data_IF_880506367744
#
_entry.id   IF_880506367744
#
_cell.length_a   1.000
_cell.length_b   1.000
_cell.length_c   1.000
_cell.angle_alpha   90.00
_cell.angle_beta   90.00
_cell.angle_gamma   90.00
#
_symmetry.space_group_name_H-M   'P 1'
#
loop_
_entity.id
_entity.type
_entity.pdbx_description
1 polymer ?
#
# COMPACT_ATOMS: atom_id res chain seq x y z
N UNK A 1 10.67 -3.45 -1.15
CA UNK A 1 9.18 -2.93 -0.96
C UNK A 1 8.39 -3.41 -2.12
N UNK A 2 7.73 -4.31 -2.14
CA UNK A 2 6.62 -4.51 -3.19
C UNK A 2 4.92 -4.57 -2.31
N UNK A 3 4.37 -3.77 -3.17
CA UNK A 3 3.08 -3.71 -2.74
C UNK A 3 2.38 -4.52 -3.38
N UNK A 4 1.55 -5.45 -2.25
CA UNK A 4 0.60 -6.62 -3.10
C UNK A 4 -0.67 -6.54 -2.96
N UNK A 5 -1.19 -5.75 -1.77
CA UNK A 5 -2.74 -5.44 -2.04
C UNK A 5 -3.43 -3.95 -1.77
N UNK A 6 -4.32 -3.63 -2.23
CA UNK A 6 -4.96 -2.69 -1.90
C UNK A 6 -6.68 -2.94 -0.78
N UNK A 7 -6.71 -2.79 0.15
CA UNK A 7 -8.49 -2.91 0.20
C UNK A 7 -9.09 -1.47 0.23
N UNK A 8 -10.28 -1.59 -0.21
CA UNK A 8 -11.29 -0.42 -0.24
C UNK A 8 -12.87 -1.18 -0.31
N UNK A 9 -13.19 -0.72 0.92
CA UNK A 9 -14.79 -1.21 1.18
C UNK A 9 -14.83 -2.68 1.27
N UNK A 10 -14.25 -3.44 1.64
CA UNK A 10 -13.81 -4.73 2.01
C UNK A 10 -13.12 -5.88 0.93
N UNK A 11 -13.35 -5.09 -0.30
CA UNK A 11 -12.99 -5.77 -1.44
C UNK A 11 -10.85 -5.17 -1.78
N UNK A 12 -10.04 -7.01 -1.71
CA UNK A 12 -8.71 -6.81 -1.90
C UNK A 12 -8.63 -6.92 -3.08
N UNK A 13 -7.79 -5.92 -3.59
CA UNK A 13 -6.97 -5.28 -4.94
C UNK A 13 -5.88 -6.11 -5.43
N UNK A 14 -5.14 -6.42 -6.55
CA UNK A 14 -3.83 -6.69 -6.31
C UNK A 14 -3.85 -4.98 -7.56
N UNK A 15 -2.75 -4.08 -6.90
CA UNK A 15 -2.35 -3.12 -7.40
C UNK A 15 -1.32 -3.65 -8.82
N UNK A 16 -1.81 -2.48 -9.92
CA UNK A 16 -1.33 -3.04 -11.32
C UNK A 16 -0.66 -1.03 -11.61
N UNK A 17 0.25 -0.86 -12.24
CA UNK A 17 1.14 0.07 -12.59
C UNK A 17 -0.07 1.63 -12.64
N UNK A 18 -1.12 1.61 -12.68
CA UNK A 18 -2.23 2.80 -12.61
C UNK A 18 -3.11 2.58 -11.24
N UNK A 19 -3.27 1.99 -10.56
CA UNK A 19 -3.80 1.57 -9.53
C UNK A 19 -3.59 3.11 -8.65
N UNK A 20 -4.57 3.74 -8.05
CA UNK A 20 -4.71 5.38 -7.57
C UNK A 20 -4.72 4.70 -5.94
N UNK A 21 -4.06 4.90 -5.06
CA UNK A 21 -4.95 4.99 -3.76
C UNK A 21 -5.42 6.29 -3.09
N UNK A 22 -6.56 5.49 -2.42
CA UNK A 22 -7.40 6.67 -2.24
C UNK A 22 -7.46 6.78 -0.43
N UNK A 23 -7.26 7.63 0.40
CA UNK A 23 -8.24 7.66 2.03
C UNK A 23 -9.10 7.00 2.09
N UNK A 24 -9.19 6.22 2.75
CA UNK A 24 -10.06 5.35 3.94
C UNK A 24 -9.27 4.39 3.50
N UNK A 25 -8.52 3.76 2.36
CA UNK A 25 -7.95 2.62 1.81
C UNK A 25 -6.40 1.74 3.45
N UNK A 26 -6.31 0.27 3.01
CA UNK A 26 -5.92 -0.41 3.80
C UNK A 26 -4.23 -0.48 2.56
N UNK A 27 -3.57 -0.24 2.69
CA UNK A 27 -2.75 -0.84 1.86
C UNK A 27 -1.55 -1.91 2.37
N UNK A 28 -1.04 -3.27 1.52
CA UNK A 28 -0.64 -4.32 2.14
C UNK A 28 0.91 -4.37 1.68
N UNK A 29 1.78 -4.21 2.27
CA UNK A 29 3.31 -4.27 2.04
C UNK A 29 4.18 -5.57 2.10
N UNK A 30 4.80 -6.24 1.21
CA UNK A 30 6.07 -6.76 1.78
C UNK A 30 7.55 -6.04 1.71
N UNK A 31 7.69 -6.50 2.90
CA UNK A 31 9.30 -6.00 2.53
C UNK A 31 9.97 -7.06 3.60
N UNK A 32 11.33 -7.45 2.99
CA UNK A 32 12.25 -8.33 3.51
C UNK A 32 12.63 -7.99 4.84
N UNK A 33 13.34 -6.82 4.97
CA UNK A 33 13.97 -5.92 6.32
C UNK A 33 12.91 -5.21 7.43
N UNK A 34 11.58 -4.70 6.76
CA UNK A 34 10.63 -4.02 7.04
C UNK A 34 11.04 -2.86 6.22
N UNK A 35 9.65 -2.41 5.85
CA UNK A 35 9.36 -0.67 5.48
C UNK A 35 10.50 0.42 5.80
N UNK A 36 11.48 1.08 5.34
CA UNK A 36 12.42 2.31 6.10
C UNK A 36 11.24 3.03 6.35
N UNK A 37 10.98 4.03 7.37
CA UNK A 37 10.14 4.77 7.72
C UNK A 37 9.88 6.33 6.43
N UNK A 38 11.16 6.48 5.88
CA UNK A 38 10.56 7.60 4.82
C UNK A 38 9.87 7.24 3.54
N UNK A 39 10.20 5.56 3.45
CA UNK A 39 8.79 5.24 2.41
C UNK A 39 7.82 5.00 2.24
N UNK A 40 7.14 5.15 4.19
CA UNK A 40 5.97 5.14 4.70
C UNK A 40 5.21 6.48 4.50
N UNK A 41 6.41 7.42 4.37
CA UNK A 41 5.81 9.21 4.06
C UNK A 41 4.97 9.50 3.29
N UNK A 42 5.13 8.52 2.36
CA UNK A 42 4.32 9.00 0.97
C UNK A 42 3.10 8.40 1.12
N UNK A 43 2.30 7.91 2.14
CA UNK A 43 1.35 7.38 2.63
C UNK A 43 0.57 8.49 3.33
N UNK A 44 1.34 8.91 4.36
CA UNK A 44 1.09 10.00 5.48
C UNK A 44 1.88 10.04 6.43
N UNK A 45 1.35 10.71 7.48
CA UNK A 45 1.72 10.44 8.83
C UNK A 45 1.57 10.35 10.13
#
# INVERSE_FOLDING_TARGET
>A
MLVVGVERDGDVLTPRGGTVVQQGGVVSLFSETGPERTSLEAFGT
#
